data_IF_539913346146
#
_entry.id   IF_539913346146
#
_cell.length_a   1.000
_cell.length_b   1.000
_cell.length_c   1.000
_cell.angle_alpha   90.00
_cell.angle_beta   90.00
_cell.angle_gamma   90.00
#
_symmetry.space_group_name_H-M   'P 1'
#
loop_
_entity.id
_entity.type
_entity.pdbx_description
1 polymer ?
#
# COMPACT_ATOMS: atom_id res chain seq x y z
N UNK A 1 -39.11 -25.06 49.87
CA UNK A 1 -39.03 -25.90 48.53
C UNK A 1 -37.40 -25.28 48.28
N UNK A 2 -36.55 -25.68 47.98
CA UNK A 2 -35.27 -25.79 48.33
C UNK A 2 -34.77 -25.13 47.08
N UNK A 3 -33.68 -24.60 46.45
CA UNK A 3 -32.98 -24.10 45.47
C UNK A 3 -32.58 -24.89 44.93
N UNK A 4 -32.32 -26.53 45.14
CA UNK A 4 -31.69 -27.44 44.59
C UNK A 4 -33.02 -28.09 43.66
N UNK A 5 -34.22 -28.28 44.37
CA UNK A 5 -35.39 -28.27 43.55
C UNK A 5 -35.84 -27.88 42.26
N UNK A 6 -35.76 -26.80 42.35
CA UNK A 6 -35.79 -25.85 41.12
C UNK A 6 -34.81 -26.12 40.04
N UNK A 7 -33.87 -25.91 40.18
CA UNK A 7 -32.80 -26.16 39.29
C UNK A 7 -32.88 -27.76 38.79
N UNK A 8 -33.28 -28.45 39.16
CA UNK A 8 -33.73 -29.84 38.98
C UNK A 8 -34.44 -29.92 37.73
N UNK A 9 -36.06 -29.26 38.40
CA UNK A 9 -37.27 -29.44 37.52
C UNK A 9 -37.12 -27.97 36.15
N UNK A 10 -35.77 -27.01 36.18
CA UNK A 10 -35.34 -26.07 34.86
C UNK A 10 -34.46 -27.37 33.71
N UNK A 11 -34.10 -28.51 34.46
CA UNK A 11 -33.31 -29.03 34.07
C UNK A 11 -33.87 -30.20 32.97
N UNK A 12 -34.94 -30.39 33.51
CA UNK A 12 -35.77 -31.90 32.89
C UNK A 12 -37.04 -31.16 32.53
N UNK A 13 -36.88 -29.79 31.96
CA UNK A 13 -38.10 -29.27 31.25
C UNK A 13 -37.42 -29.24 29.63
N UNK A 14 -38.37 -29.75 28.88
CA UNK A 14 -37.87 -30.54 27.45
C UNK A 14 -38.32 -29.55 26.52
N UNK A 15 -39.14 -27.89 27.47
CA UNK A 15 -40.39 -27.29 26.40
C UNK A 15 -39.42 -26.23 25.87
N UNK A 16 -38.39 -26.07 26.03
CA UNK A 16 -37.02 -24.68 25.80
C UNK A 16 -36.29 -25.82 24.88
N UNK A 17 -36.47 -27.03 24.35
CA UNK A 17 -35.63 -27.59 22.79
C UNK A 17 -35.20 -26.83 22.26
N UNK A 18 -36.58 -26.45 21.31
CA UNK A 18 -36.86 -25.40 19.80
C UNK A 18 -35.97 -24.49 20.54
N UNK A 19 -36.03 -23.42 21.07
CA UNK A 19 -35.44 -22.01 21.57
C UNK A 19 -33.86 -22.57 21.94
N UNK A 20 -33.45 -23.32 22.55
CA UNK A 20 -32.07 -23.46 22.48
C UNK A 20 -31.29 -24.43 21.18
N UNK A 21 -31.92 -24.81 20.40
CA UNK A 21 -31.36 -25.52 19.04
C UNK A 21 -31.60 -23.98 18.09
N UNK A 22 -32.40 -22.88 18.50
CA UNK A 22 -32.38 -21.70 17.35
C UNK A 22 -31.32 -21.02 17.87
N UNK A 23 -31.05 -20.56 19.27
CA UNK A 23 -30.26 -20.05 19.91
C UNK A 23 -28.77 -20.39 19.53
N UNK A 24 -28.32 -21.78 19.29
CA UNK A 24 -27.38 -21.94 18.45
C UNK A 24 -27.22 -22.19 17.29
N UNK A 25 -28.30 -22.03 16.48
CA UNK A 25 -27.87 -21.94 15.03
C UNK A 25 -27.77 -20.35 14.68
N UNK A 26 -28.63 -19.46 15.55
CA UNK A 26 -28.60 -18.14 15.26
C UNK A 26 -27.43 -17.47 15.68
N UNK A 27 -26.60 -17.91 16.68
CA UNK A 27 -25.05 -17.62 17.16
C UNK A 27 -23.99 -17.83 16.04
N UNK A 28 -24.29 -18.91 15.59
CA UNK A 28 -23.44 -19.50 14.89
C UNK A 28 -23.12 -18.34 13.17
N UNK A 29 -25.27 -18.23 12.55
CA UNK A 29 -25.51 -17.52 11.72
C UNK A 29 -24.16 -15.86 11.61
N UNK A 30 -24.68 -15.49 12.83
CA UNK A 30 -23.73 -14.30 13.40
C UNK A 30 -22.09 -13.92 13.19
N UNK A 31 -21.87 -15.48 13.90
CA UNK A 31 -20.51 -15.82 13.54
C UNK A 31 -20.16 -15.38 12.07
N UNK A 32 -20.80 -16.34 11.20
CA UNK A 32 -20.19 -16.45 10.23
C UNK A 32 -20.39 -14.97 9.16
N UNK A 33 -21.44 -14.41 9.57
CA UNK A 33 -22.31 -13.09 9.20
C UNK A 33 -20.88 -11.65 9.54
N UNK A 34 -20.45 -12.16 11.19
CA UNK A 34 -19.32 -10.81 11.30
C UNK A 34 -17.76 -11.07 10.78
N UNK A 35 -17.42 -12.59 10.29
CA UNK A 35 -16.54 -13.06 9.69
C UNK A 35 -16.45 -12.31 8.02
N UNK A 36 -18.11 -12.48 7.33
CA UNK A 36 -18.22 -12.21 6.11
C UNK A 36 -18.13 -10.57 6.23
N UNK A 37 -18.42 -9.65 7.27
CA UNK A 37 -18.40 -8.27 6.92
C UNK A 37 -16.68 -7.75 7.48
N UNK A 38 -16.22 -8.37 8.45
CA UNK A 38 -14.32 -8.04 8.53
C UNK A 38 -14.24 -8.80 6.95
N UNK A 39 -14.18 -9.55 6.66
CA UNK A 39 -13.19 -9.92 5.14
C UNK A 39 -13.48 -8.98 3.96
N UNK A 40 -15.02 -8.61 4.03
CA UNK A 40 -15.53 -7.34 2.87
C UNK A 40 -14.65 -5.97 3.32
N UNK A 41 -14.05 -5.55 4.67
CA UNK A 41 -13.62 -4.53 5.05
C UNK A 41 -12.14 -4.57 4.76
N UNK A 42 -11.55 -6.22 4.74
CA UNK A 42 -10.33 -6.11 4.06
C UNK A 42 -10.09 -5.71 3.19
N UNK A 43 -10.68 -6.29 2.55
CA UNK A 43 -10.54 -6.60 0.61
C UNK A 43 -11.54 -4.74 0.46
N UNK A 44 -11.75 -4.32 0.92
CA UNK A 44 -12.54 -3.08 0.46
C UNK A 44 -11.43 -2.58 0.65
N UNK A 45 -10.45 -2.12 1.94
CA UNK A 45 -9.22 -1.18 2.22
C UNK A 45 -7.83 -1.51 1.82
N UNK A 46 -8.15 -2.89 1.14
CA UNK A 46 -6.58 -3.35 0.14
C UNK A 46 -6.83 -2.81 -1.22
N UNK A 47 -8.14 -2.84 -1.95
CA UNK A 47 -8.69 -1.96 -3.01
C UNK A 47 -8.24 -0.81 -3.14
N UNK A 48 -8.71 -0.36 -1.88
CA UNK A 48 -8.38 1.18 -1.95
C UNK A 48 -6.94 1.58 -2.13
N UNK A 49 -6.31 1.23 -0.92
CA UNK A 49 -4.76 1.56 -0.77
C UNK A 49 -3.90 1.06 -2.67
N UNK A 50 -4.78 -0.12 -3.24
CA UNK A 50 -4.28 0.00 -4.29
C UNK A 50 -4.26 1.21 -5.02
N UNK A 51 -5.95 1.10 -5.36
CA UNK A 51 -6.03 3.03 -6.45
C UNK A 51 -5.53 4.15 -5.73
N UNK A 52 -5.13 4.09 -4.26
CA UNK A 52 -4.21 5.16 -3.97
C UNK A 52 -2.97 5.02 -4.72
N UNK A 53 -2.16 3.91 -4.71
CA UNK A 53 -0.77 3.94 -5.17
C UNK A 53 -0.99 4.14 -6.40
N UNK A 54 -1.81 3.80 -7.62
CA UNK A 54 -1.91 3.94 -8.89
C UNK A 54 -2.02 5.85 -9.12
N UNK A 55 -2.57 6.12 -8.09
CA UNK A 55 -2.78 8.20 -8.18
C UNK A 55 -1.97 8.74 -7.68
N UNK A 56 -0.76 7.97 -6.55
CA UNK A 56 0.19 8.26 -6.45
C UNK A 56 1.59 8.23 -7.15
N UNK A 57 1.54 7.45 -8.04
CA UNK A 57 2.29 7.12 -8.94
C UNK A 57 2.12 8.18 -10.02
N UNK A 58 0.91 8.35 -10.83
CA UNK A 58 0.83 9.40 -11.68
C UNK A 58 1.03 10.43 -11.82
N UNK A 59 0.63 10.89 -10.36
CA UNK A 59 1.01 12.46 -9.71
C UNK A 59 3.03 12.47 -9.60
N UNK A 60 3.23 11.28 -9.22
CA UNK A 60 4.75 11.62 -8.95
C UNK A 60 5.80 11.41 -10.69
N UNK A 61 4.92 11.03 -11.37
CA UNK A 61 5.70 10.75 -12.89
C UNK A 61 5.69 12.18 -13.90
N UNK A 62 4.69 13.28 -13.11
CA UNK A 62 4.54 14.58 -13.92
C UNK A 62 4.96 15.68 -12.77
N UNK A 63 5.52 15.09 -11.22
CA UNK A 63 6.07 16.54 -10.44
C UNK A 63 7.69 16.16 -10.36
N UNK A 64 8.45 17.02 -9.90
CA UNK A 64 9.82 16.55 -9.41
C UNK A 64 10.24 15.84 -8.75
N UNK A 65 11.14 14.68 -9.07
CA UNK A 65 11.65 13.89 -8.40
C UNK A 65 12.07 13.93 -6.34
N UNK A 66 11.11 12.85 -6.16
CA UNK A 66 10.93 13.30 -4.48
C UNK A 66 12.32 12.98 -3.94
N UNK A 67 13.20 12.14 -4.43
CA UNK A 67 14.73 11.09 -4.04
C UNK A 67 15.28 12.45 -5.01
N UNK A 68 16.51 12.50 -3.85
CA UNK A 68 17.56 13.63 -3.96
C UNK A 68 18.32 12.45 -5.37
N UNK A 69 19.34 13.10 -6.13
CA UNK A 69 20.24 12.40 -7.28
C UNK A 69 19.65 11.65 -8.45
N UNK A 70 18.43 11.78 -8.57
CA UNK A 70 17.75 11.62 -9.83
C UNK A 70 18.15 12.57 -10.53
N UNK A 71 18.94 12.59 -11.63
CA UNK A 71 19.00 13.79 -12.78
C UNK A 71 18.26 14.03 -13.80
N UNK A 72 18.18 15.41 -14.29
CA UNK A 72 17.35 16.24 -15.05
C UNK A 72 17.43 15.90 -16.70
N UNK A 73 18.67 15.31 -16.09
CA UNK A 73 19.19 15.08 -18.62
C UNK A 73 20.19 13.63 -18.32
N UNK A 74 19.84 13.41 -19.41
CA UNK A 74 20.72 12.09 -20.00
C UNK A 74 22.14 12.72 -20.20
N UNK A 75 23.25 12.13 -19.10
CA UNK A 75 24.66 12.76 -19.13
C UNK A 75 25.39 11.70 -19.92
N UNK A 76 26.24 12.32 -20.36
CA UNK A 76 27.54 11.42 -21.44
C UNK A 76 28.41 10.30 -20.20
N UNK A 77 27.98 9.15 -20.92
CA UNK A 77 28.67 8.47 -20.36
C UNK A 77 30.58 8.20 -20.31
N UNK A 78 31.17 8.25 -18.99
CA UNK A 78 32.63 8.53 -19.29
C UNK A 78 33.15 7.56 -20.61
N UNK A 79 34.32 8.13 -20.93
CA UNK A 79 34.80 7.98 -22.14
C UNK A 79 34.12 7.57 -23.55
N UNK A 80 32.87 8.21 -23.95
CA UNK A 80 31.84 8.27 -24.69
C UNK A 80 32.33 9.60 -25.73
N UNK A 81 32.59 8.89 -27.02
CA UNK A 81 32.44 10.18 -27.75
C UNK A 81 31.08 10.57 -28.90
N UNK A 82 29.86 10.06 -28.13
CA UNK A 82 28.71 9.82 -28.75
C UNK A 82 28.35 11.82 -28.88
N UNK A 83 27.66 12.04 -29.98
CA UNK A 83 27.09 13.09 -30.09
C UNK A 83 25.60 13.60 -29.36
N UNK A 84 25.90 14.70 -28.67
CA UNK A 84 24.05 15.07 -28.30
C UNK A 84 23.42 14.95 -29.35
N UNK A 85 22.27 14.38 -29.10
CA UNK A 85 21.08 13.52 -29.88
C UNK A 85 21.40 12.08 -30.00
N UNK A 86 22.28 11.60 -29.53
CA UNK A 86 22.41 9.48 -29.75
C UNK A 86 21.57 9.67 -29.07
N UNK A 87 20.94 7.95 -29.32
CA UNK A 87 20.08 7.28 -28.37
C UNK A 87 20.72 6.90 -27.45
N UNK A 88 20.40 6.46 -26.33
CA UNK A 88 20.69 6.19 -24.85
C UNK A 88 20.14 4.22 -24.92
N UNK A 89 19.12 4.25 -25.87
CA UNK A 89 18.91 2.46 -25.84
C UNK A 89 20.21 2.13 -26.60
N UNK A 90 20.43 0.79 -26.45
CA UNK A 90 21.19 0.13 -27.42
C UNK A 90 22.87 0.45 -27.33
N UNK A 91 22.48 1.61 -26.78
CA UNK A 91 24.53 2.59 -27.07
C UNK A 91 25.23 2.22 -25.75
N UNK A 92 26.10 2.98 -25.47
CA UNK A 92 26.93 3.08 -24.31
C UNK A 92 27.47 5.01 -24.28
N UNK A 93 26.15 5.37 -24.66
CA UNK A 93 25.86 7.11 -25.22
C UNK A 93 26.03 7.79 -23.62
N UNK A 94 24.83 7.09 -23.35
CA UNK A 94 24.80 7.54 -22.01
C UNK A 94 25.08 7.33 -20.64
N UNK A 95 24.92 8.10 -19.61
CA UNK A 95 25.50 7.31 -18.47
C UNK A 95 24.77 6.64 -17.64
N UNK A 96 25.23 5.58 -16.86
CA UNK A 96 24.39 4.79 -16.53
C UNK A 96 23.84 5.21 -14.96
N UNK A 97 22.27 5.40 -14.80
CA UNK A 97 22.43 6.19 -13.68
C UNK A 97 21.45 4.61 -12.52
N UNK A 98 21.92 4.73 -11.12
CA UNK A 98 21.65 3.75 -10.43
C UNK A 98 20.54 3.97 -9.64
N UNK A 99 19.90 3.14 -9.74
CA UNK A 99 18.05 3.23 -9.00
C UNK A 99 18.15 4.02 -7.54
N UNK A 100 17.25 5.00 -7.60
CA UNK A 100 17.52 5.84 -6.47
C UNK A 100 15.80 5.49 -5.76
N UNK A 101 15.98 5.48 -4.71
CA UNK A 101 14.62 5.44 -3.44
C UNK A 101 14.96 5.89 -2.50
N UNK A 102 13.67 6.75 -2.06
CA UNK A 102 13.77 7.40 -0.81
C UNK A 102 12.28 7.00 -0.36
N UNK A 103 11.89 7.73 1.13
CA UNK A 103 10.85 7.68 1.83
C UNK A 103 10.20 8.73 1.90
N UNK A 104 8.92 8.79 1.56
CA UNK A 104 8.03 10.26 1.85
C UNK A 104 8.53 10.60 3.35
N UNK A 105 8.64 12.14 2.91
CA UNK A 105 9.27 13.06 4.02
C UNK A 105 8.15 14.07 4.10
N UNK A 106 7.31 13.83 5.50
CA UNK A 106 6.46 15.20 5.68
C UNK A 106 6.92 16.55 5.38
N UNK A 107 6.58 17.77 4.67
CA UNK A 107 6.98 18.63 4.32
C UNK A 107 8.06 19.00 2.96
N UNK A 108 7.79 18.02 2.38
CA UNK A 108 8.23 17.93 0.99
C UNK A 108 7.05 17.88 -0.23
N UNK A 109 7.05 19.01 -0.94
CA UNK A 109 5.55 19.66 -1.51
C UNK A 109 4.91 18.36 -1.96
N UNK A 110 6.05 17.82 -2.57
CA UNK A 110 5.04 16.90 -3.94
C UNK A 110 4.74 15.48 -2.75
N UNK A 111 5.50 15.11 -2.08
CA UNK A 111 4.80 14.28 -1.10
C UNK A 111 3.34 14.75 -0.33
N UNK A 112 3.62 15.61 0.13
CA UNK A 112 2.39 16.52 0.92
C UNK A 112 1.19 16.74 -0.46
N UNK A 113 1.47 16.68 -1.24
CA UNK A 113 0.91 16.69 -2.57
C UNK A 113 0.15 15.49 -2.84
N UNK A 114 0.55 14.91 -3.14
CA UNK A 114 0.74 13.33 -3.57
C UNK A 114 -0.41 12.47 -1.97
N UNK A 115 -0.14 12.95 -0.92
CA UNK A 115 -0.52 12.29 0.52
C UNK A 115 -1.67 12.88 0.75
N UNK A 116 -2.20 14.30 0.74
CA UNK A 116 -3.34 14.79 0.19
C UNK A 116 -4.36 14.52 -0.23
N UNK A 117 -3.78 13.99 -1.74
CA UNK A 117 -4.96 13.75 -2.05
C UNK A 117 -5.29 11.67 -2.24
N UNK A 118 -4.39 10.84 -1.60
CA UNK A 118 -4.51 9.65 -1.50
C UNK A 118 -4.80 9.80 0.09
N UNK A 119 -4.95 10.16 0.77
CA UNK A 119 -5.14 10.26 2.36
C UNK A 119 -6.69 10.01 2.74
N UNK A 120 -7.28 10.35 2.08
CA UNK A 120 -8.97 9.82 2.17
C UNK A 120 -9.41 8.36 1.67
N UNK A 121 -8.17 7.77 0.96
CA UNK A 121 -8.12 6.17 0.66
C UNK A 121 -7.51 5.46 1.59
N UNK A 122 -6.49 6.06 2.25
CA UNK A 122 -5.83 5.16 3.37
C UNK A 122 -6.47 4.79 4.69
N UNK A 123 -5.69 3.98 5.24
CA UNK A 123 -6.52 4.13 7.03
C UNK A 123 -5.75 5.12 7.70
N UNK A 124 -6.15 5.44 8.56
CA UNK A 124 -6.34 6.99 9.34
C UNK A 124 -4.79 7.06 10.04
N UNK A 125 -4.28 5.71 10.39
CA UNK A 125 -2.49 5.63 10.49
C UNK A 125 -1.93 5.73 9.86
N UNK A 126 -1.92 5.73 8.94
CA UNK A 126 -1.04 6.40 7.60
C UNK A 126 -0.79 7.24 7.69
N UNK A 127 0.43 7.54 7.22
CA UNK A 127 1.67 8.59 7.01
C UNK A 127 2.40 8.90 5.80
N UNK A 128 2.75 9.89 5.80
CA UNK A 128 3.81 10.77 4.33
C UNK A 128 5.01 9.29 4.50
N UNK A 129 5.31 8.41 5.66
CA UNK A 129 6.69 7.95 5.70
C UNK A 129 5.89 6.91 4.81
N UNK A 130 5.04 5.95 4.88
CA UNK A 130 4.59 4.93 4.41
C UNK A 130 4.52 4.63 2.90
N UNK A 131 4.75 5.89 2.06
CA UNK A 131 4.96 6.03 1.10
C UNK A 131 6.65 5.65 0.21
N UNK A 132 6.67 4.85 -0.31
CA UNK A 132 8.07 4.58 -0.93
C UNK A 132 8.15 5.24 -2.52
N UNK A 133 9.30 5.81 -2.49
CA UNK A 133 9.36 6.28 -3.76
C UNK A 133 10.61 5.45 -4.62
N UNK A 134 11.09 5.09 -5.97
CA UNK A 134 11.75 4.65 -6.50
C UNK A 134 11.50 4.97 -8.03
N UNK A 135 13.21 5.61 -8.53
CA UNK A 135 13.09 5.89 -10.08
C UNK A 135 14.10 4.61 -10.80
N UNK A 136 14.22 4.12 -11.89
CA UNK A 136 15.26 3.56 -12.27
C UNK A 136 15.02 3.78 -13.72
N UNK A 137 16.14 3.47 -14.55
CA UNK A 137 16.78 4.29 -15.86
C UNK A 137 16.15 3.20 -16.59
N UNK A 138 14.95 3.61 -17.58
CA UNK A 138 14.89 2.83 -18.82
C UNK A 138 15.59 2.86 -19.82
N UNK A 139 17.29 3.19 -19.75
CA UNK A 139 17.30 3.34 -20.79
C UNK A 139 16.61 3.55 -22.01
N UNK A 140 15.71 4.91 -21.99
CA UNK A 140 15.02 5.22 -22.80
C UNK A 140 15.49 7.00 -22.95
N UNK A 141 15.27 7.56 -24.16
CA UNK A 141 15.89 9.33 -24.12
C UNK A 141 16.96 9.01 -24.99
N UNK A 142 17.76 10.04 -25.43
CA UNK A 142 19.03 10.66 -26.15
C UNK A 142 19.50 11.55 -25.06
N UNK A 143 20.44 11.55 -25.69
CA UNK A 143 22.46 11.96 -24.92
C UNK A 143 21.87 13.94 -24.75
N UNK A 144 22.07 14.31 -23.86
CA UNK A 144 21.41 15.82 -23.59
C UNK A 144 20.14 15.89 -23.40
N UNK A 145 19.00 15.14 -23.58
CA UNK A 145 17.32 15.04 -23.67
C UNK A 145 17.11 14.55 -22.17
N UNK A 146 16.26 15.61 -21.70
CA UNK A 146 15.31 15.27 -20.13
C UNK A 146 15.27 13.47 -19.93
N UNK A 147 16.08 13.49 -18.69
CA UNK A 147 15.78 12.01 -18.20
C UNK A 147 14.86 11.48 -17.58
N UNK A 148 14.38 9.86 -18.19
CA UNK A 148 12.65 9.63 -18.65
C UNK A 148 13.17 8.35 -17.69
N UNK A 149 13.20 8.83 -15.86
CA UNK A 149 13.04 7.12 -15.17
C UNK A 149 11.56 6.28 -14.98
N UNK A 150 11.94 5.11 -14.92
CA UNK A 150 10.56 4.53 -14.42
C UNK A 150 10.69 4.94 -13.18
N UNK A 151 9.48 5.80 -12.89
CA UNK A 151 8.71 5.95 -11.34
C UNK A 151 8.23 4.95 -10.91
N UNK A 152 8.17 4.17 -9.58
CA UNK A 152 7.50 3.86 -9.18
C UNK A 152 7.31 4.19 -7.62
N UNK A 153 5.94 3.61 -7.32
CA UNK A 153 5.32 4.37 -5.40
C UNK A 153 5.20 3.15 -4.91
N UNK A 154 5.14 2.87 -4.14
CA UNK A 154 4.43 1.58 -3.27
C UNK A 154 4.24 2.48 -2.21
N UNK A 155 3.39 1.78 -1.46
CA UNK A 155 2.82 2.06 0.09
C UNK A 155 3.16 0.61 0.92
N UNK A 156 3.52 0.77 1.75
CA UNK A 156 4.62 0.36 2.94
C UNK A 156 3.54 0.03 4.35
N UNK A 157 3.60 -0.67 5.12
CA UNK A 157 3.37 -0.71 6.72
C UNK A 157 1.76 -0.38 7.22
N UNK A 158 0.90 -0.40 5.85
CA UNK A 158 -0.62 0.07 6.27
C UNK A 158 -0.46 -1.15 6.93
N UNK A 159 -1.49 -1.05 8.19
CA UNK A 159 -2.05 -1.96 9.21
C UNK A 159 -3.62 -2.14 8.91
N UNK A 160 -4.49 -3.29 8.88
CA UNK A 160 -5.41 -3.30 9.34
C UNK A 160 -5.89 -3.99 10.55
N UNK A 161 -6.84 -3.22 11.79
CA UNK A 161 -7.09 -4.01 12.35
C UNK A 161 -8.62 -4.66 12.53
N UNK A 162 -9.03 -5.94 12.94
CA UNK A 162 -9.93 -6.25 12.78
C UNK A 162 -10.86 -6.16 14.12
N UNK A 163 -12.09 -6.31 13.88
CA UNK A 163 -12.68 -5.87 15.32
C UNK A 163 -12.99 -7.05 16.14
N UNK A 164 -13.10 -7.70 15.56
CA UNK A 164 -12.41 -9.43 16.06
C UNK A 164 -11.25 -9.64 16.18
N UNK A 165 -10.80 -10.29 17.68
CA UNK A 165 -9.44 -11.16 17.29
C UNK A 165 -9.36 -12.00 16.70
N UNK A 166 -9.58 -12.31 14.79
CA UNK A 166 -9.55 -13.13 13.70
C UNK A 166 -8.26 -12.85 13.52
N UNK A 167 -7.44 -11.47 13.77
CA UNK A 167 -5.90 -11.31 13.54
C UNK A 167 -4.83 -12.56 13.87
N UNK A 168 -5.25 -13.14 15.34
CA UNK A 168 -4.77 -14.34 16.18
C UNK A 168 -4.99 -15.53 15.51
N UNK A 169 -5.49 -15.48 14.66
CA UNK A 169 -6.17 -16.85 13.97
C UNK A 169 -5.48 -17.30 12.67
N UNK A 170 -5.20 -15.85 12.24
CA UNK A 170 -4.34 -15.98 10.90
C UNK A 170 -2.62 -15.78 11.45
N UNK A 171 -2.45 -15.60 12.69
CA UNK A 171 -0.62 -15.29 13.28
C UNK A 171 -0.22 -16.32 12.50
N UNK A 172 -0.76 -17.99 12.38
CA UNK A 172 0.89 -18.78 12.04
C UNK A 172 0.85 -18.86 10.42
N UNK A 173 -0.33 -18.18 9.75
CA UNK A 173 -0.23 -18.63 8.13
C UNK A 173 0.78 -16.71 7.97
N UNK A 174 1.45 -16.42 8.45
CA UNK A 174 2.08 -15.22 8.15
C UNK A 174 1.41 -13.82 8.02
N UNK A 175 0.62 -13.57 8.68
CA UNK A 175 -0.58 -12.51 8.80
C UNK A 175 0.14 -11.80 10.57
N UNK A 176 1.16 -12.34 10.96
CA UNK A 176 1.37 -11.49 12.61
C UNK A 176 2.02 -10.33 12.32
N UNK A 177 1.58 -8.87 11.88
CA UNK A 177 2.80 -8.27 12.19
C UNK A 177 3.35 -8.10 14.12
N UNK A 178 4.31 -8.24 14.58
CA UNK A 178 4.60 -8.13 16.11
C UNK A 178 3.86 -7.54 17.03
N UNK A 179 3.29 -7.66 17.47
CA UNK A 179 2.17 -7.03 18.55
C UNK A 179 0.70 -7.62 18.62
N UNK A 180 0.58 -8.15 19.71
CA UNK A 180 -0.84 -8.98 19.69
C UNK A 180 -2.39 -8.47 20.16
N UNK A 181 -2.40 -7.34 18.94
CA UNK A 181 -3.63 -6.51 18.29
C UNK A 181 -4.28 -6.56 17.69
N UNK A 182 -4.48 -7.80 17.11
CA UNK A 182 -4.80 -8.43 15.88
C UNK A 182 -4.84 -7.75 14.70
N UNK A 183 -3.97 -7.07 14.28
CA UNK A 183 -3.36 -6.07 13.16
C UNK A 183 -3.09 -6.83 12.23
N UNK A 184 -3.23 -6.75 10.58
CA UNK A 184 -2.47 -7.45 9.91
C UNK A 184 -2.29 -6.75 8.69
N UNK A 185 -0.63 -6.87 8.11
CA UNK A 185 -0.15 -6.00 7.52
C UNK A 185 -0.36 -6.32 6.09
N UNK A 186 -0.94 -5.08 5.33
CA UNK A 186 -1.10 -5.58 4.13
C UNK A 186 0.08 -5.50 3.29
N UNK A 187 -0.01 -6.38 2.27
CA UNK A 187 1.31 -6.82 1.52
C UNK A 187 1.36 -5.08 0.55
N UNK A 188 3.02 -4.95 0.71
CA UNK A 188 3.77 -3.88 -0.37
C UNK A 188 2.74 -4.23 -1.63
N UNK A 189 1.73 -2.63 -1.88
CA UNK A 189 1.25 -2.39 -3.10
C UNK A 189 2.16 -1.37 -3.91
N UNK A 190 2.77 -1.50 -5.16
CA UNK A 190 3.64 -1.20 -6.05
C UNK A 190 2.66 -0.47 -7.20
N UNK A 191 3.01 0.91 -7.51
CA UNK A 191 2.71 0.90 -9.01
C UNK A 191 3.69 1.74 -9.83
N UNK A 192 3.88 1.53 -11.01
CA UNK A 192 4.54 1.47 -11.34
C UNK A 192 4.48 2.41 -13.36
N UNK A 193 5.07 3.99 -13.44
CA UNK A 193 4.82 4.54 -14.60
C UNK A 193 6.28 5.41 -15.22
N UNK A 194 6.30 5.24 -16.28
CA UNK A 194 7.16 5.85 -17.07
C UNK A 194 6.94 7.36 -16.81
N UNK A 195 8.18 8.46 -16.36
CA UNK A 195 8.03 9.35 -16.22
C UNK A 195 8.08 10.23 -17.43
N UNK A 196 6.78 11.07 -17.81
CA UNK A 196 6.65 11.93 -18.74
C UNK A 196 7.38 12.98 -18.77
N UNK A 197 7.31 14.08 -17.72
CA UNK A 197 7.69 15.60 -17.76
C UNK A 197 7.84 15.33 -15.73
N UNK A 198 9.41 15.20 -15.32
CA UNK A 198 9.35 15.28 -13.65
C UNK A 198 9.46 16.74 -13.77
N UNK A 199 8.89 17.55 -14.34
CA UNK A 199 8.98 19.29 -14.08
C UNK A 199 9.89 19.53 -13.76
N UNK A 200 11.41 19.30 -13.36
CA UNK A 200 12.56 19.21 -13.40
C UNK A 200 13.42 20.54 -14.13
N UNK A 201 13.03 22.01 -13.40
CA UNK A 201 13.38 23.14 -14.85
C UNK A 201 12.66 24.37 -14.49
N UNK A 202 12.80 25.50 -14.56
CA UNK A 202 12.34 26.77 -13.85
C UNK A 202 11.66 26.67 -15.38
N UNK A 203 11.53 26.25 -16.83
CA UNK A 203 10.12 26.32 -17.81
C UNK A 203 9.78 25.27 -18.51
N UNK A 204 9.21 24.07 -17.45
CA UNK A 204 8.73 22.92 -17.62
C UNK A 204 7.93 22.50 -18.35
#
# INVERSE_FOLDING_TARGET
>A
MTMRSRVRLLIRDERGGPLAEFALVIGLLFIVAIFVFEMSRFFMRAAMAEYATHLAVRIAAVRPPVCPGVPEFNERASGSEARFGTMCSGTSACAVVTPQSCSGTAGNPVVDEIFGTIQPLLPNDATPANLQFRYESTGLGFLGGPYVPMTSVSLQDLQHEFILPLGQLFAPWGGGGAGGSGAVLLSPLTAAMPGEDLNVGTNG
#
